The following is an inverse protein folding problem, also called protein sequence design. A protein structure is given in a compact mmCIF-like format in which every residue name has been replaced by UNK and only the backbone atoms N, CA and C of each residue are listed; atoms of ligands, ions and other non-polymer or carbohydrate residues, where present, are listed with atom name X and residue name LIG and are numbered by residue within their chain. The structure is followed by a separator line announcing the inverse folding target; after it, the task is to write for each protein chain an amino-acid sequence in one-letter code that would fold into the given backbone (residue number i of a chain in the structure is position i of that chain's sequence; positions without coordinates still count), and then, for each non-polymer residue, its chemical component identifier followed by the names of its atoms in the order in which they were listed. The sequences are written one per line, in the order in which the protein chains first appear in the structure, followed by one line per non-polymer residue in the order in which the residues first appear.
data_IF_956759465958
#
_entry.id   IF_956759465958
#
_cell.length_a   1.000
_cell.length_b   1.000
_cell.length_c   1.000
_cell.angle_alpha   90.00
_cell.angle_beta   90.00
_cell.angle_gamma   90.00
#
_symmetry.space_group_name_H-M   'P 1'
#
loop_
_entity.id
_entity.type
_entity.pdbx_description
1 polymer ?
#
# COMPACT_ATOMS: atom_id res chain seq x y z
N UNK A 1 -5.89 2.85 -4.08
CA UNK A 1 -5.39 2.18 -2.90
C UNK A 1 -3.45 2.00 -2.51
N UNK A 2 -2.68 1.71 -1.08
CA UNK A 2 -1.76 1.99 -1.32
C UNK A 2 -1.44 0.40 -0.83
N UNK A 3 -0.91 -0.62 -1.18
CA UNK A 3 -0.52 -2.08 -1.13
C UNK A 3 0.95 -2.05 -1.08
N UNK A 4 1.07 -2.92 -0.34
CA UNK A 4 3.12 -3.15 0.69
C UNK A 4 3.22 -4.49 0.26
N UNK A 5 4.06 -4.53 -0.77
CA UNK A 5 4.83 -5.67 -1.35
C UNK A 5 4.99 -6.98 -0.38
N UNK A 6 5.23 -7.09 0.44
CA UNK A 6 6.30 -7.29 1.75
C UNK A 6 5.78 -6.58 3.52
N UNK A 7 4.49 -7.68 3.52
CA UNK A 7 3.72 -7.20 5.15
C UNK A 7 4.49 -7.15 6.22
N UNK A 8 5.60 -8.57 6.34
CA UNK A 8 6.42 -8.55 7.60
C UNK A 8 7.06 -7.51 7.67
N UNK A 9 7.69 -6.56 6.61
CA UNK A 9 8.62 -5.74 6.75
C UNK A 9 7.85 -4.15 6.00
N UNK A 10 6.70 -3.87 6.83
CA UNK A 10 6.28 -2.55 6.26
C UNK A 10 6.55 -1.50 6.28
N UNK A 11 7.83 -0.99 7.26
CA UNK A 11 8.71 0.28 6.94
C UNK A 11 9.73 0.16 5.74
N UNK A 12 10.27 -1.01 5.43
CA UNK A 12 10.83 -1.41 4.41
C UNK A 12 10.66 -1.68 3.26
N UNK A 13 9.16 -2.32 3.01
CA UNK A 13 8.64 -2.56 2.40
C UNK A 13 8.24 -1.16 1.23
N UNK A 14 8.73 -2.21 -0.07
CA UNK A 14 7.94 -0.76 -1.38
C UNK A 14 6.79 -1.14 -1.51
N UNK A 15 5.91 0.24 -1.53
CA UNK A 15 4.53 0.79 -1.57
C UNK A 15 4.20 1.21 -2.89
N UNK A 16 2.93 0.54 -3.78
CA UNK A 16 2.99 0.37 -4.82
C UNK A 16 0.99 0.96 -4.57
N UNK A 17 0.71 2.50 -5.86
CA UNK A 17 -0.64 2.30 -5.46
C UNK A 17 -1.54 1.69 -6.97
N UNK A 18 -2.45 0.94 -6.14
CA UNK A 18 -3.26 -0.29 -6.42
C UNK A 18 -4.48 0.30 -6.80
N UNK A 19 -5.57 -0.26 -7.60
CA UNK A 19 -6.71 0.19 -7.91
C UNK A 19 -7.96 -0.53 -7.22
N UNK A 20 -7.54 -1.72 -6.76
CA UNK A 20 -8.13 -2.39 -5.75
C UNK A 20 -6.99 -3.23 -4.92
N UNK A 21 -7.68 -3.50 -3.65
CA UNK A 21 -6.97 -4.25 -2.47
C UNK A 21 -7.12 -5.68 -3.09
N UNK A 22 -6.61 -6.82 -2.21
CA UNK A 22 -6.41 -8.24 -3.16
C UNK A 22 -7.77 -8.55 -1.69
N UNK A 23 -9.26 -9.55 -2.63
CA UNK A 23 -10.22 -10.07 -2.12
C UNK A 23 -10.64 -11.35 -1.77
N UNK A 24 -9.07 -11.71 -1.90
CA UNK A 24 -8.99 -13.27 -1.75
C UNK A 24 -7.28 -13.79 -1.69
N UNK A 25 -7.37 -14.43 -1.06
CA UNK A 25 -5.59 -14.63 -0.53
C UNK A 25 -5.11 -15.04 -1.76
N UNK A 26 -4.30 -14.79 -2.54
CA UNK A 26 -3.58 -15.05 -3.71
C UNK A 26 -2.01 -16.27 -3.32
N UNK A 27 -2.17 -17.22 -3.12
CA UNK A 27 -0.93 -18.33 -3.51
C UNK A 27 0.27 -17.92 -4.22
N UNK A 28 0.25 -17.95 -5.62
CA UNK A 28 1.28 -17.67 -6.60
C UNK A 28 1.24 -17.09 -7.58
N UNK A 29 2.12 -16.60 -8.73
CA UNK A 29 1.48 -15.60 -9.67
C UNK A 29 0.93 -15.88 -10.55
N UNK A 30 0.26 -16.83 -10.69
CA UNK A 30 -0.32 -17.09 -11.57
C UNK A 30 -2.47 -16.57 -11.20
N UNK A 31 -2.18 -16.68 -9.65
CA UNK A 31 -3.64 -15.79 -8.91
C UNK A 31 -3.51 -14.00 -8.63
N UNK A 32 -2.23 -13.72 -8.92
CA UNK A 32 -1.96 -12.14 -9.12
C UNK A 32 -1.96 -11.93 -10.63
N UNK A 33 -2.02 -12.77 -11.78
CA UNK A 33 -2.66 -12.40 -13.11
C UNK A 33 -3.85 -12.57 -13.08
N UNK A 34 -4.73 -13.78 -12.72
CA UNK A 34 -6.21 -13.53 -12.62
C UNK A 34 -6.67 -12.49 -12.00
N UNK A 35 -6.34 -12.26 -10.54
CA UNK A 35 -6.31 -10.88 -10.38
C UNK A 35 -6.41 -9.21 -11.22
N UNK A 36 -5.39 -9.72 -11.37
CA UNK A 36 -4.97 -8.45 -12.51
C UNK A 36 -6.35 -8.63 -13.43
N UNK A 37 -6.34 -9.77 -14.31
CA UNK A 37 -7.54 -9.91 -15.00
C UNK A 37 -9.27 -9.83 -14.96
N UNK A 38 -9.32 -9.56 -13.67
CA UNK A 38 -10.46 -9.73 -13.20
C UNK A 38 -11.15 -8.27 -12.46
N UNK A 39 -9.77 -7.44 -12.36
CA UNK A 39 -10.17 -6.30 -11.11
C UNK A 39 -9.31 -5.21 -12.26
N UNK A 40 -8.43 -5.26 -12.72
CA UNK A 40 -7.18 -4.64 -13.44
C UNK A 40 -6.87 -3.82 -12.75
N UNK A 41 -5.81 -4.26 -11.18
CA UNK A 41 -5.45 -3.91 -10.31
C UNK A 41 -4.20 -4.43 -10.18
N UNK A 42 -3.18 -3.60 -10.27
CA UNK A 42 -1.57 -4.45 -10.52
C UNK A 42 -0.78 -4.52 -9.35
N UNK A 43 -0.44 -5.55 -8.57
CA UNK A 43 -0.22 -5.99 -7.46
C UNK A 43 1.25 -6.22 -7.69
N UNK A 44 2.04 -6.03 -9.08
CA UNK A 44 3.68 -6.13 -9.18
C UNK A 44 3.94 -4.68 -10.07
N UNK A 45 5.38 -3.87 -9.72
CA UNK A 45 5.96 -2.69 -9.97
C UNK A 45 6.65 -3.33 -11.22
N UNK A 46 6.39 -3.28 -12.18
CA UNK A 46 6.95 -3.97 -13.62
C UNK A 46 7.77 -2.60 -13.93
N UNK A 47 8.79 -3.42 -14.52
CA UNK A 47 9.53 -2.30 -15.65
C UNK A 47 9.07 -1.99 -17.37
N UNK A 48 9.33 -0.13 -16.86
CA UNK A 48 8.69 0.07 -18.27
C UNK A 48 9.17 -0.79 -19.65
N UNK A 49 8.07 -1.26 -20.15
CA UNK A 49 8.25 -2.13 -21.99
C UNK A 49 8.58 -3.67 -21.81
N UNK A 50 7.91 -3.94 -20.58
CA UNK A 50 7.78 -5.04 -20.43
C UNK A 50 6.86 -5.91 -20.75
N UNK A 51 5.64 -4.97 -20.49
CA UNK A 51 4.25 -5.75 -20.49
C UNK A 51 3.88 -5.81 -18.93
N UNK A 52 2.60 -6.45 -18.78
CA UNK A 52 2.40 -6.71 -16.87
C UNK A 52 3.11 -8.31 -16.48
N UNK A 53 3.76 -8.31 -16.06
CA UNK A 53 4.88 -9.20 -15.63
C UNK A 53 4.54 -10.21 -14.69
N UNK A 54 3.54 -10.07 -14.44
CA UNK A 54 2.77 -11.17 -13.34
C UNK A 54 1.76 -11.99 -14.34
N UNK A 55 1.85 -11.85 -15.61
CA UNK A 55 0.93 -12.72 -16.83
C UNK A 55 2.18 -13.30 -17.74
N UNK A 56 3.20 -12.88 -17.16
CA UNK A 56 4.34 -13.31 -18.27
C UNK A 56 4.34 -14.91 -18.38
N UNK A 57 4.64 -15.60 -18.72
CA UNK A 57 4.89 -16.91 -18.30
C UNK A 57 6.69 -16.83 -18.92
N UNK A 58 6.99 -17.29 -17.45
CA UNK A 58 8.57 -17.75 -17.96
C UNK A 58 8.84 -17.00 -15.47
N UNK A 59 10.11 -18.43 -15.20
CA UNK A 59 10.63 -18.07 -13.71
C UNK A 59 11.87 -17.21 -13.78
N UNK A 60 11.83 -15.60 -14.69
CA UNK A 60 12.78 -14.86 -14.65
C UNK A 60 12.61 -13.66 -13.57
N UNK A 61 12.44 -14.37 -12.12
CA UNK A 61 12.30 -13.33 -11.39
C UNK A 61 13.43 -12.35 -11.55
N UNK A 62 14.44 -11.90 -12.38
CA UNK A 62 15.37 -10.97 -12.78
C UNK A 62 14.89 -10.58 -13.63
N UNK A 63 13.63 -10.65 -14.91
CA UNK A 63 13.26 -9.81 -15.54
C UNK A 63 11.82 -9.27 -15.27
N UNK A 64 11.31 -10.25 -14.46
CA UNK A 64 9.97 -9.50 -13.64
C UNK A 64 10.16 -8.55 -13.12
N UNK A 65 9.42 -7.37 -13.14
CA UNK A 65 9.39 -6.25 -11.89
C UNK A 65 8.95 -7.01 -10.67
N UNK A 66 9.09 -5.85 -9.58
CA UNK A 66 9.29 -6.35 -8.38
C UNK A 66 7.49 -6.74 -8.08
N UNK A 67 7.38 -7.56 -7.66
CA UNK A 67 6.18 -8.72 -7.27
C UNK A 67 6.18 -8.71 -5.70
N UNK A 68 4.91 -9.12 -4.79
CA UNK A 68 4.86 -9.48 -3.52
C UNK A 68 5.37 -10.92 -3.43
N UNK A 69 5.56 -10.64 -1.78
CA UNK A 69 5.98 -12.25 -1.21
C UNK A 69 4.80 -13.00 -1.11
N UNK A 70 5.10 -14.13 -1.76
CA UNK A 70 3.37 -15.13 -1.26
C UNK A 70 3.22 -15.70 0.04
N UNK A 71 2.57 -16.07 0.73
CA UNK A 71 1.23 -15.58 0.26
C UNK A 71 0.78 -14.62 0.66
N UNK A 72 0.18 -13.79 -0.50
CA UNK A 72 -0.77 -12.19 -0.13
C UNK A 72 -1.90 -12.60 0.28
N UNK A 73 -2.14 -11.92 1.36
CA UNK A 73 -3.38 -12.24 2.12
C UNK A 73 -4.34 -11.39 1.81
N UNK A 74 -5.40 -12.30 1.56
CA UNK A 74 -7.35 -10.91 1.24
C UNK A 74 -6.59 -10.04 2.44
N UNK A 75 -7.03 -8.64 1.68
CA UNK A 75 -7.03 -7.47 2.71
C UNK A 75 -8.51 -6.45 2.04
N UNK A 76 -8.44 -5.98 3.35
CA UNK A 76 -9.53 -4.40 2.92
C UNK A 76 -8.75 -3.33 3.16
N UNK A 77 -9.56 -2.44 2.24
CA UNK A 77 -9.02 -0.94 2.45
C UNK A 77 -9.48 0.00 3.69
N UNK A 78 -8.23 0.62 4.37
CA UNK A 78 -8.61 1.32 5.32
C UNK A 78 -7.36 2.75 5.34
N UNK A 79 -8.16 3.75 5.24
CA UNK A 79 -7.45 4.98 4.74
C UNK A 79 -6.17 4.94 3.64
N UNK A 80 -7.49 4.64 2.49
CA UNK A 80 -6.75 4.68 1.34
C UNK A 80 -5.32 3.37 1.21
N UNK A 81 -5.61 2.42 1.80
CA UNK A 81 -4.10 1.26 2.58
C UNK A 81 -4.65 -0.26 2.75
N UNK A 82 -4.06 -0.96 1.82
CA UNK A 82 -4.44 -2.29 1.86
C UNK A 82 -3.95 -3.16 3.26
N UNK A 83 -4.94 -3.83 3.94
CA UNK A 83 -4.30 -3.79 5.15
C UNK A 83 -5.36 -5.49 5.10
N UNK A 84 -4.33 -6.69 5.27
CA UNK A 84 -4.78 -7.87 5.91
C UNK A 84 -5.89 -7.82 6.47
N UNK A 85 -6.25 -8.54 6.43
CA UNK A 85 -8.28 -9.37 7.10
C UNK A 85 -7.25 -10.65 7.93
N UNK A 86 -8.19 -10.44 9.14
CA UNK A 86 -7.11 -11.07 10.66
C UNK A 86 -7.35 -12.19 10.63
N UNK A 87 -6.13 -12.81 9.71
CA UNK A 87 -6.10 -14.59 10.45
C UNK A 87 -5.47 -15.13 11.73
N UNK A 88 -6.13 -16.00 12.15
CA UNK A 88 -5.96 -16.18 13.84
C UNK A 88 -5.10 -16.63 14.10
N UNK A 89 -3.95 -17.04 13.31
CA UNK A 89 -2.17 -17.10 13.36
C UNK A 89 -1.51 -16.71 12.70
N UNK A 90 -1.53 -15.51 12.30
CA UNK A 90 -0.51 -14.58 11.35
C UNK A 90 -0.33 -13.38 12.03
N UNK A 91 -1.58 -13.08 13.11
CA UNK A 91 -2.41 -11.67 13.42
C UNK A 91 -1.72 -11.02 13.95
N UNK A 92 -1.62 -10.86 15.70
CA UNK A 92 -0.68 -9.99 16.56
C UNK A 92 0.24 -9.19 15.92
N UNK A 93 1.24 -9.56 15.68
CA UNK A 93 2.32 -9.11 15.36
C UNK A 93 2.35 -7.91 13.87
N UNK A 94 1.85 -8.21 12.98
CA UNK A 94 1.78 -7.94 11.76
C UNK A 94 0.67 -7.03 11.70
N UNK A 95 -0.50 -7.36 12.47
CA UNK A 95 -1.65 -6.07 12.23
C UNK A 95 -1.02 -5.05 13.13
N UNK A 96 -0.88 -5.43 14.38
CA UNK A 96 -0.37 -4.79 15.50
C UNK A 96 0.48 -3.37 15.07
N UNK A 97 1.82 -4.21 14.10
CA UNK A 97 3.25 -3.31 13.20
C UNK A 97 2.76 -2.49 12.48
N UNK A 98 1.21 -2.68 11.75
CA UNK A 98 0.36 -2.24 10.47
C UNK A 98 -0.40 -0.95 11.00
N UNK A 99 -1.09 -1.09 12.36
CA UNK A 99 -2.10 -0.46 12.89
C UNK A 99 -0.44 0.47 13.93
N UNK A 100 0.25 0.40 14.31
CA UNK A 100 1.61 1.41 14.70
C UNK A 100 1.98 2.09 13.47
N UNK A 101 1.75 1.96 12.25
CA UNK A 101 2.36 2.14 11.56
C UNK A 101 1.55 3.15 10.51
N UNK A 102 0.19 3.25 10.81
CA UNK A 102 -1.40 3.78 10.69
C UNK A 102 -1.23 4.67 11.95
N UNK A 103 -1.03 4.53 13.20
CA UNK A 103 -0.77 5.67 14.41
C UNK A 103 0.42 6.61 14.04
N UNK A 104 1.27 5.92 13.17
CA UNK A 104 2.46 7.11 13.14
C UNK A 104 2.72 7.86 11.68
N UNK A 105 1.22 7.37 11.33
CA UNK A 105 1.53 8.01 9.80
C UNK A 105 0.20 9.43 9.91
N UNK A 106 -0.49 9.38 11.51
CA UNK A 106 -1.43 10.19 11.74
C UNK A 106 -0.72 11.59 12.08
N UNK A 107 1.05 11.34 12.95
CA UNK A 107 1.38 12.62 13.51
C UNK A 107 1.58 13.76 11.66
N UNK A 108 1.74 13.21 10.84
CA UNK A 108 2.49 13.65 9.86
C UNK A 108 1.34 14.21 9.15
N UNK A 109 0.20 13.80 8.67
CA UNK A 109 -0.91 14.01 8.37
C UNK A 109 -1.81 15.38 9.04
N UNK A 110 -1.25 15.32 10.80
CA UNK A 110 -1.65 16.71 11.18
C UNK A 110 -0.75 17.68 11.26
N UNK A 111 0.24 17.92 11.05
CA UNK A 111 0.89 18.57 10.96
C UNK A 111 1.07 19.36 9.84
N UNK A 112 1.11 18.93 8.59
CA UNK A 112 0.91 19.33 7.35
C UNK A 112 -0.90 19.74 6.82
N UNK A 113 -1.77 19.73 7.90
CA UNK A 113 -3.33 19.82 7.72
C UNK A 113 -3.14 21.14 8.61
N UNK A 114 -2.37 21.41 9.41
CA UNK A 114 -2.82 22.38 10.78
C UNK A 114 -1.42 23.88 9.87
N UNK A 115 -0.80 23.12 9.31
CA UNK A 115 0.12 24.37 8.43
C UNK A 115 -0.12 24.94 7.29
N UNK A 116 -1.24 24.45 6.56
CA UNK A 116 -2.02 24.25 5.98
C UNK A 116 -3.19 25.45 6.20
N UNK A 117 -3.65 25.04 7.34
CA UNK A 117 -4.98 26.07 7.95
C UNK A 117 -4.00 27.16 8.33
N UNK A 118 -4.52 28.12 8.75
CA UNK A 118 -4.13 29.33 9.52
C UNK A 118 -3.15 30.51 8.51
N UNK A 119 -2.29 30.00 7.79
CA UNK A 119 -1.61 30.76 6.80
C UNK A 119 -1.64 32.37 6.83
N UNK A 120 -3.35 32.47 6.02
CA UNK A 120 -3.67 33.76 6.08
C UNK A 120 -4.28 34.33 7.39
N UNK A 121 -4.62 33.72 8.56
CA UNK A 121 -5.45 34.52 9.32
C UNK A 121 -4.14 34.75 10.27
N UNK A 122 -2.53 34.30 10.19
CA UNK A 122 -1.15 34.30 10.82
C UNK A 122 -1.07 35.80 10.57
N UNK A 123 -1.19 35.81 9.06
CA UNK A 123 -1.14 37.43 8.32
C UNK A 123 -1.95 38.48 8.58
N UNK A 124 -3.60 38.02 8.74
CA UNK A 124 -4.41 39.36 9.38
C UNK A 124 -4.35 39.59 10.56
N UNK A 125 -4.02 38.61 11.48
CA UNK A 125 -3.59 38.93 13.11
C UNK A 125 -2.34 39.90 13.38
N UNK A 126 -1.09 39.84 11.93
CA UNK A 126 0.14 40.49 12.44
C UNK A 126 0.17 41.84 11.51
N UNK A 127 -1.33 41.66 10.91
CA UNK A 127 -1.25 43.14 10.25
C UNK A 127 -2.56 44.57 11.05
N UNK A 128 -3.01 43.71 12.36
CA UNK A 128 -4.28 44.08 12.98
C UNK A 128 -3.46 44.78 14.16
N UNK A 129 -1.96 44.78 14.34
CA UNK A 129 -1.85 44.96 15.65
C UNK A 129 -0.55 46.18 15.88
N UNK A 130 -0.41 47.06 15.06
CA UNK A 130 -0.62 48.12 14.27
C UNK A 130 -1.37 48.95 14.23
#
# INVERSE_FOLDING_TARGET
YLFFLNMRNIKQSLKICVKECPDRTLQDMSDVCQFYKDTGSQLCHDREGVGFTACIDGDNRNITGLCPTFPVYESSPILNRCVPKAIKNVTSTIVYNLYSVLNSWDVLEQVLGDLYKTWKEILALSFLAF
#
